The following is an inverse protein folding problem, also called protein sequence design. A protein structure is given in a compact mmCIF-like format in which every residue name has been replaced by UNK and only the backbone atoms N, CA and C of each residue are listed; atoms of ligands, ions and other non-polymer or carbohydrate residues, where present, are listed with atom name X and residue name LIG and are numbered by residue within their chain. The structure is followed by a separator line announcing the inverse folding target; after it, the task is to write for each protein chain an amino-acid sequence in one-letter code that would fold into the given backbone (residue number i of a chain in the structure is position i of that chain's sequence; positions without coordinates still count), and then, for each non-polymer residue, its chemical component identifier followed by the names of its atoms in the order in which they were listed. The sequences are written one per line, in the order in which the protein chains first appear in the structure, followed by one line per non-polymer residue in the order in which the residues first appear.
data_IF_925578553746
#
_entry.id   IF_925578553746
#
_cell.length_a   1.000
_cell.length_b   1.000
_cell.length_c   1.000
_cell.angle_alpha   90.00
_cell.angle_beta   90.00
_cell.angle_gamma   90.00
#
_symmetry.space_group_name_H-M   'P 1'
#
loop_
_entity.id
_entity.type
_entity.pdbx_description
1 polymer ?
#
# COMPACT_ATOMS: atom_id res chain seq x y z
N UNK A 1 59.35 -29.12 23.60
CA UNK A 1 59.10 -30.56 23.29
C UNK A 1 60.22 -31.02 22.24
N UNK A 2 60.66 -32.08 22.89
CA UNK A 2 62.22 -32.84 21.69
C UNK A 2 61.63 -32.54 20.30
N UNK A 3 61.43 -31.92 19.32
CA UNK A 3 61.33 -32.74 18.29
C UNK A 3 62.06 -33.39 17.07
N UNK A 4 61.67 -34.36 17.45
CA UNK A 4 62.53 -35.53 17.01
C UNK A 4 61.69 -35.82 15.65
N UNK A 5 62.72 -35.58 14.63
CA UNK A 5 62.27 -35.64 13.17
C UNK A 5 62.59 -37.25 12.81
N UNK A 6 62.06 -37.73 11.91
CA UNK A 6 62.31 -38.83 10.82
C UNK A 6 63.72 -38.77 10.90
N UNK A 7 64.39 -37.78 10.55
CA UNK A 7 65.62 -37.82 9.86
C UNK A 7 66.60 -37.47 11.10
N UNK A 8 66.76 -37.05 12.31
CA UNK A 8 67.12 -36.90 13.25
C UNK A 8 67.19 -38.32 14.00
N UNK A 9 66.22 -39.40 14.00
CA UNK A 9 66.15 -40.54 14.40
C UNK A 9 67.13 -41.45 12.65
N UNK A 10 67.28 -41.28 11.71
CA UNK A 10 68.71 -41.35 11.17
C UNK A 10 69.92 -41.25 11.28
N UNK A 11 69.95 -40.13 11.80
CA UNK A 11 71.15 -39.84 12.08
C UNK A 11 71.44 -40.26 13.38
N UNK A 12 70.89 -40.80 14.61
CA UNK A 12 71.39 -41.29 16.09
C UNK A 12 71.97 -42.64 15.27
N UNK A 13 71.51 -43.12 14.36
CA UNK A 13 72.15 -44.54 13.86
C UNK A 13 74.16 -44.96 14.58
N UNK A 14 74.42 -42.96 13.80
CA UNK A 14 75.86 -42.84 13.48
C UNK A 14 76.19 -42.39 14.88
N UNK A 15 75.70 -41.95 15.84
CA UNK A 15 75.83 -41.26 17.19
C UNK A 15 76.56 -42.15 18.89
N UNK A 16 75.73 -43.89 18.39
CA UNK A 16 75.51 -44.57 19.26
C UNK A 16 77.05 -44.96 19.59
N UNK A 17 77.40 -44.47 21.13
CA UNK A 17 78.93 -45.54 21.25
C UNK A 17 78.98 -47.06 21.67
N UNK A 18 79.89 -47.32 21.75
CA UNK A 18 79.73 -49.09 21.22
C UNK A 18 80.69 -49.41 22.82
N UNK A 19 80.02 -50.48 23.35
CA UNK A 19 80.16 -50.73 24.85
C UNK A 19 80.38 -52.26 24.64
N UNK A 20 81.39 -52.75 25.54
CA UNK A 20 81.47 -54.54 25.51
C UNK A 20 80.46 -55.11 26.11
N UNK A 21 79.19 -54.49 26.82
CA UNK A 21 78.09 -55.09 26.99
C UNK A 21 77.01 -54.11 26.72
N UNK A 22 77.00 -53.85 25.00
CA UNK A 22 76.06 -53.00 24.88
C UNK A 22 74.88 -54.17 23.79
N UNK A 23 73.66 -53.38 23.42
CA UNK A 23 72.88 -54.26 22.51
C UNK A 23 73.44 -54.19 20.95
N UNK A 24 72.81 -55.00 20.14
CA UNK A 24 73.52 -55.55 19.04
C UNK A 24 73.13 -54.19 17.76
N UNK A 25 74.44 -54.04 17.43
CA UNK A 25 74.38 -52.93 16.54
C UNK A 25 73.08 -52.75 15.72
N UNK A 26 73.41 -54.25 15.09
CA UNK A 26 72.30 -54.63 13.76
C UNK A 26 70.64 -54.37 13.88
N UNK A 27 70.42 -54.93 15.30
CA UNK A 27 69.02 -55.43 15.50
C UNK A 27 68.29 -53.60 15.71
N UNK A 28 69.72 -52.77 16.63
CA UNK A 28 68.89 -51.32 17.32
C UNK A 28 69.03 -50.40 15.56
N UNK A 29 69.96 -50.59 14.53
CA UNK A 29 69.57 -50.52 13.19
C UNK A 29 68.11 -50.53 12.66
N UNK A 30 68.10 -51.75 12.87
CA UNK A 30 66.42 -51.95 11.73
C UNK A 30 65.47 -51.70 13.00
N UNK A 31 65.69 -50.79 13.97
CA UNK A 31 64.56 -50.71 14.91
C UNK A 31 64.56 -49.31 14.42
N UNK A 32 65.87 -48.30 14.38
CA UNK A 32 66.03 -47.12 14.24
C UNK A 32 65.35 -46.49 12.56
N UNK A 33 65.64 -47.49 11.77
CA UNK A 33 64.72 -47.61 10.58
C UNK A 33 63.14 -47.53 10.51
N UNK A 34 62.84 -48.82 10.48
CA UNK A 34 61.55 -48.92 11.74
C UNK A 34 60.90 -47.33 12.15
N UNK A 35 61.31 -47.10 13.06
CA UNK A 35 60.77 -45.89 13.50
C UNK A 35 61.13 -45.04 13.23
N UNK A 36 62.02 -44.33 12.27
CA UNK A 36 62.06 -43.29 11.66
C UNK A 36 61.13 -43.34 10.13
N UNK A 37 60.81 -44.69 10.11
CA UNK A 37 59.55 -44.67 8.98
C UNK A 37 58.04 -44.28 9.56
N UNK A 38 58.21 -45.31 10.46
CA UNK A 38 56.81 -44.77 11.50
C UNK A 38 56.43 -43.06 11.55
N UNK A 39 57.66 -42.40 12.26
CA UNK A 39 57.32 -41.29 12.36
C UNK A 39 57.18 -40.16 10.96
N UNK A 40 57.56 -40.77 10.08
CA UNK A 40 58.01 -39.82 8.76
C UNK A 40 55.81 -39.96 7.84
N UNK A 41 55.53 -41.70 8.14
CA UNK A 41 54.21 -41.60 8.32
C UNK A 41 53.42 -40.82 9.17
N UNK A 42 53.41 -40.58 10.43
CA UNK A 42 53.05 -39.85 11.28
C UNK A 42 53.15 -38.10 11.35
N UNK A 43 54.08 -37.81 11.01
CA UNK A 43 54.23 -36.15 10.75
C UNK A 43 53.02 -36.01 8.86
N UNK A 44 53.10 -37.07 8.29
CA UNK A 44 52.40 -36.82 6.74
C UNK A 44 50.97 -36.65 7.51
N UNK A 45 50.78 -37.97 7.80
CA UNK A 45 49.20 -37.69 8.86
C UNK A 45 48.79 -36.68 9.45
N UNK A 46 49.66 -36.02 10.34
CA UNK A 46 49.51 -34.58 11.53
C UNK A 46 49.52 -33.36 10.29
N UNK A 47 50.23 -33.36 8.96
CA UNK A 47 50.42 -32.27 8.34
C UNK A 47 48.74 -32.34 7.49
N UNK A 48 48.30 -33.77 7.03
CA UNK A 48 47.59 -33.82 6.49
C UNK A 48 46.09 -33.50 6.67
N UNK A 49 45.68 -33.98 8.24
CA UNK A 49 45.00 -33.49 9.50
C UNK A 49 44.95 -32.01 9.09
N UNK A 50 46.10 -31.59 9.85
CA UNK A 50 46.03 -30.09 10.05
C UNK A 50 45.40 -29.32 8.76
N UNK A 51 45.57 -29.34 7.16
CA UNK A 51 45.63 -29.05 6.20
C UNK A 51 43.95 -28.85 5.88
N UNK A 52 43.40 -30.31 6.74
CA UNK A 52 41.49 -30.43 6.89
C UNK A 52 41.07 -29.50 7.66
N UNK A 53 41.74 -29.90 8.66
CA UNK A 53 41.32 -28.84 9.52
C UNK A 53 41.03 -27.14 9.52
N UNK A 54 42.12 -26.97 8.72
CA UNK A 54 42.41 -25.52 8.23
C UNK A 54 41.13 -25.42 7.40
N UNK A 55 40.92 -26.29 6.09
CA UNK A 55 39.89 -25.99 5.37
C UNK A 55 39.04 -26.23 5.81
N UNK A 56 38.30 -27.24 6.68
CA UNK A 56 36.86 -27.13 7.15
C UNK A 56 36.60 -25.63 8.36
N UNK A 57 37.74 -25.51 9.07
CA UNK A 57 37.65 -24.07 9.90
C UNK A 57 37.04 -22.38 9.13
N UNK A 58 37.78 -22.69 8.05
CA UNK A 58 37.69 -21.59 6.69
C UNK A 58 36.01 -21.73 6.06
N UNK A 59 35.73 -22.77 5.90
CA UNK A 59 34.10 -23.36 5.56
C UNK A 59 33.11 -23.26 6.84
N UNK A 60 33.52 -22.84 8.13
CA UNK A 60 32.76 -22.76 8.89
C UNK A 60 32.89 -21.22 9.16
N UNK A 61 33.84 -20.89 9.01
CA UNK A 61 33.86 -19.15 9.19
C UNK A 61 33.07 -18.70 8.17
N UNK A 62 32.88 -18.94 6.58
CA UNK A 62 32.12 -18.61 5.41
C UNK A 62 30.57 -19.23 6.06
N UNK A 63 30.23 -20.11 6.54
CA UNK A 63 28.68 -20.51 7.26
C UNK A 63 28.57 -19.75 7.90
N UNK A 64 29.08 -19.30 9.17
CA UNK A 64 29.09 -19.00 10.09
C UNK A 64 28.56 -16.89 9.40
N UNK A 65 29.30 -16.68 8.79
CA UNK A 65 29.10 -15.14 8.02
C UNK A 65 27.92 -15.07 7.06
N UNK A 66 27.71 -16.09 6.31
CA UNK A 66 26.02 -16.35 5.44
C UNK A 66 24.86 -16.29 6.29
N UNK A 67 25.34 -17.36 7.67
CA UNK A 67 24.16 -17.46 8.50
C UNK A 67 23.96 -16.13 9.32
N UNK A 68 24.77 -15.16 9.57
CA UNK A 68 24.69 -13.89 10.45
C UNK A 68 24.20 -12.80 9.39
N UNK A 69 24.72 -13.14 7.99
CA UNK A 69 24.05 -12.08 6.74
C UNK A 69 22.41 -12.23 6.74
N UNK A 70 22.20 -13.75 6.55
CA UNK A 70 20.67 -14.24 6.49
C UNK A 70 19.88 -13.34 7.27
N UNK A 71 20.42 -13.95 9.01
CA UNK A 71 19.34 -13.32 10.09
C UNK A 71 19.13 -12.09 10.15
N UNK A 72 20.24 -11.12 9.47
CA UNK A 72 20.05 -9.60 9.30
C UNK A 72 18.99 -9.15 7.94
N UNK A 73 19.24 -9.95 6.84
CA UNK A 73 18.06 -10.09 5.84
C UNK A 73 16.62 -10.23 6.09
N UNK A 74 16.53 -11.66 7.33
CA UNK A 74 15.21 -11.56 8.19
C UNK A 74 14.79 -10.54 8.87
N UNK A 75 15.33 -10.04 9.77
CA UNK A 75 15.34 -8.97 10.54
C UNK A 75 14.42 -7.36 9.79
N UNK A 76 15.51 -7.25 8.52
CA UNK A 76 15.19 -6.18 7.49
C UNK A 76 13.84 -6.20 7.29
N UNK A 77 13.81 -7.61 6.83
CA UNK A 77 12.42 -7.90 5.72
C UNK A 77 11.26 -8.54 6.80
N UNK A 78 11.48 -8.08 8.39
CA UNK A 78 10.46 -7.87 9.05
C UNK A 78 9.94 -6.84 9.28
N UNK A 79 10.96 -6.11 8.90
CA UNK A 79 10.97 -4.39 9.29
C UNK A 79 9.93 -3.49 8.71
N UNK A 80 10.44 -4.08 6.98
CA UNK A 80 10.07 -3.57 5.69
C UNK A 80 8.72 -3.69 5.87
N UNK A 81 8.13 -5.35 5.99
CA UNK A 81 7.23 -5.31 6.13
C UNK A 81 6.02 -4.79 6.95
N UNK A 82 6.42 -4.33 8.23
CA UNK A 82 5.69 -3.67 9.48
C UNK A 82 5.84 -2.11 8.91
N UNK A 83 6.79 -1.55 8.41
CA UNK A 83 6.68 -0.21 7.72
C UNK A 83 5.96 0.14 6.59
N UNK A 84 5.61 -0.98 5.82
CA UNK A 84 4.74 -1.46 4.97
C UNK A 84 3.37 -1.25 5.19
N UNK A 85 3.19 -2.37 6.48
CA UNK A 85 1.83 -2.09 7.01
C UNK A 85 1.29 -0.69 7.77
N UNK A 86 2.06 -0.16 8.16
CA UNK A 86 1.96 0.70 8.66
C UNK A 86 1.86 1.98 7.74
N UNK A 87 2.10 2.26 6.74
CA UNK A 87 2.04 3.09 5.56
C UNK A 87 0.83 2.22 5.54
N UNK A 88 0.06 1.66 5.04
CA UNK A 88 -1.04 0.73 3.81
C UNK A 88 -1.66 1.62 4.91
N UNK A 89 -1.97 1.10 6.41
CA UNK A 89 -3.16 1.59 7.33
C UNK A 89 -3.24 3.26 7.58
N UNK A 90 -1.91 3.61 7.33
CA UNK A 90 -2.25 5.55 6.79
C UNK A 90 -2.83 6.14 6.14
N UNK A 91 -2.31 5.49 4.86
CA UNK A 91 -2.92 6.05 3.81
C UNK A 91 -4.42 5.38 3.35
N UNK A 92 -5.04 4.19 4.14
CA UNK A 92 -6.18 3.99 4.06
C UNK A 92 -6.97 4.83 5.04
N UNK A 93 -6.54 5.38 5.59
CA UNK A 93 -6.93 5.86 6.76
C UNK A 93 -7.17 7.60 6.10
N UNK A 94 -6.31 8.43 5.39
CA UNK A 94 -6.44 9.51 5.11
C UNK A 94 -7.40 9.25 3.48
N UNK A 95 -7.60 8.28 2.77
CA UNK A 95 -8.43 8.07 1.43
C UNK A 95 -9.51 8.12 2.21
N UNK A 96 -9.82 7.46 3.03
CA UNK A 96 -11.35 7.05 3.72
C UNK A 96 -11.84 8.31 4.45
N UNK A 97 -10.62 9.56 4.84
CA UNK A 97 -11.47 10.40 5.48
C UNK A 97 -11.59 11.85 4.41
N UNK A 98 -11.10 11.83 3.61
CA UNK A 98 -10.89 12.27 1.85
C UNK A 98 -12.24 11.99 1.29
N UNK A 99 -12.32 10.78 0.98
CA UNK A 99 -14.07 10.47 0.95
C UNK A 99 -15.14 10.91 1.56
N UNK A 100 -14.76 10.80 3.05
CA UNK A 100 -15.62 10.98 3.78
C UNK A 100 -15.98 12.79 3.61
N UNK A 101 -15.06 13.63 3.50
CA UNK A 101 -15.33 15.07 3.43
C UNK A 101 -15.82 15.06 2.11
N UNK A 102 -15.33 14.74 0.95
CA UNK A 102 -16.18 14.79 -0.14
C UNK A 102 -17.41 14.44 -0.23
N UNK A 103 -17.59 13.34 0.22
CA UNK A 103 -19.05 13.07 0.11
C UNK A 103 -19.69 13.98 0.93
N UNK A 104 -19.20 14.42 2.26
CA UNK A 104 -20.25 15.30 2.94
C UNK A 104 -20.03 16.69 2.06
N UNK A 105 -19.54 17.43 1.22
CA UNK A 105 -19.36 18.23 0.20
C UNK A 105 -19.98 18.10 -0.05
N UNK A 106 -21.03 16.81 -1.12
CA UNK A 106 -21.54 16.59 -2.51
C UNK A 106 -22.83 16.85 -1.71
N UNK A 107 -22.52 16.37 -0.49
CA UNK A 107 -24.37 16.36 -0.23
C UNK A 107 -24.72 17.96 0.56
N UNK A 108 -23.99 18.59 1.07
CA UNK A 108 -24.23 20.09 1.25
C UNK A 108 -24.60 20.48 -0.03
N UNK A 109 -24.29 20.51 -1.00
CA UNK A 109 -24.61 21.13 -2.42
C UNK A 109 -25.63 20.72 -3.10
N UNK A 110 -25.91 19.48 -2.99
CA UNK A 110 -26.75 18.67 -3.18
C UNK A 110 -28.42 19.09 -2.26
N UNK A 111 -28.21 18.95 -0.85
CA UNK A 111 -29.23 20.02 -0.33
C UNK A 111 -28.99 21.18 -0.30
N UNK A 112 -28.32 22.26 -0.85
CA UNK A 112 -28.21 23.46 -0.95
C UNK A 112 -29.28 23.43 -2.49
N UNK A 113 -28.89 22.77 -3.73
CA UNK A 113 -29.34 22.97 -4.77
C UNK A 113 -30.93 22.72 -4.72
N UNK A 114 -31.35 21.78 -4.01
CA UNK A 114 -32.67 21.49 -3.35
C UNK A 114 -33.12 22.32 -3.11
N UNK A 115 -33.15 23.04 -2.27
CA UNK A 115 -33.59 23.70 -1.33
C UNK A 115 -33.96 25.69 -2.60
N UNK A 116 -33.02 25.51 -3.30
CA UNK A 116 -32.91 26.51 -3.90
C UNK A 116 -34.29 26.43 -5.14
N UNK A 117 -33.59 25.28 -5.44
CA UNK A 117 -34.74 24.39 -6.45
C UNK A 117 -36.21 24.81 -5.95
N UNK A 118 -36.69 24.44 -4.69
CA UNK A 118 -37.68 24.60 -4.15
C UNK A 118 -38.47 26.03 -3.87
N UNK A 119 -37.34 26.47 -3.04
CA UNK A 119 -38.27 28.58 -3.72
C UNK A 119 -38.41 28.65 -5.46
N UNK A 120 -37.44 28.84 -5.94
CA UNK A 120 -38.14 28.55 -7.08
C UNK A 120 -39.13 27.90 -7.67
N UNK A 121 -39.51 27.03 -6.92
CA UNK A 121 -41.07 26.47 -7.14
C UNK A 121 -42.17 27.04 -6.66
N UNK A 122 -41.64 27.51 -5.45
CA UNK A 122 -42.97 28.12 -4.48
C UNK A 122 -43.36 29.78 -4.95
N UNK A 123 -41.92 30.13 -5.59
CA UNK A 123 -41.62 31.39 -6.10
C UNK A 123 -42.77 31.32 -7.46
N UNK A 124 -42.63 30.49 -8.48
CA UNK A 124 -43.72 30.03 -9.61
C UNK A 124 -44.72 30.00 -9.38
N UNK A 125 -45.10 29.13 -8.46
CA UNK A 125 -46.57 28.97 -8.09
C UNK A 125 -47.38 29.86 -7.50
N UNK A 126 -46.54 31.27 -6.44
CA UNK A 126 -47.20 32.14 -6.05
C UNK A 126 -47.36 33.31 -7.60
N UNK A 127 -46.52 33.29 -8.54
CA UNK A 127 -46.78 33.94 -9.60
C UNK A 127 -47.95 33.61 -10.79
N UNK A 128 -47.64 32.23 -10.51
CA UNK A 128 -49.13 31.40 -11.47
C UNK A 128 -50.43 32.08 -11.19
N UNK A 129 -50.15 31.84 -9.30
CA UNK A 129 -51.80 32.38 -8.55
C UNK A 129 -51.91 33.83 -8.95
N UNK A 130 -50.97 34.62 -8.63
CA UNK A 130 -51.12 35.91 -9.20
C UNK A 130 -51.81 36.25 -10.53
N UNK A 131 -51.56 35.55 -11.64
CA UNK A 131 -51.53 35.93 -13.30
C UNK A 131 -52.73 35.42 -12.79
N UNK A 132 -53.21 33.85 -12.86
CA UNK A 132 -54.72 33.83 -12.65
C UNK A 132 -55.38 34.80 -12.22
N UNK A 133 -55.48 35.64 -11.27
CA UNK A 133 -55.95 36.00 -10.50
C UNK A 133 -56.41 37.43 -10.89
N UNK A 134 -55.15 37.91 -11.13
CA UNK A 134 -54.83 39.09 -12.71
C UNK A 134 -55.89 39.05 -13.70
N UNK A 135 -56.02 37.82 -14.37
CA UNK A 135 -56.65 37.73 -15.04
C UNK A 135 -57.91 37.54 -15.44
N UNK A 136 -58.66 36.69 -14.70
CA UNK A 136 -59.77 36.68 -14.09
C UNK A 136 -60.40 37.84 -13.89
N UNK A 137 -59.78 38.69 -13.11
CA UNK A 137 -59.93 39.91 -12.89
C UNK A 137 -60.24 41.05 -14.16
N UNK A 138 -59.52 40.90 -14.96
CA UNK A 138 -59.45 41.70 -16.54
C UNK A 138 -60.42 41.32 -16.89
N UNK A 139 -61.05 39.98 -17.29
CA UNK A 139 -61.87 39.18 -17.78
C UNK A 139 -63.05 39.51 -17.01
N UNK A 140 -63.55 39.67 -15.97
CA UNK A 140 -64.92 39.86 -15.36
C UNK A 140 -64.85 41.64 -15.11
N UNK A 141 -63.95 42.56 -15.85
CA UNK A 141 -63.36 43.81 -15.65
C UNK A 141 -64.66 44.11 -17.54
N UNK A 142 -63.43 43.42 -18.23
CA UNK A 142 -64.18 42.94 -19.69
C UNK A 142 -65.92 42.66 -19.79
N UNK A 143 -65.85 42.08 -19.54
CA UNK A 143 -67.59 41.47 -19.23
C UNK A 143 -68.73 42.47 -18.74
N UNK A 144 -67.95 42.88 -17.62
CA UNK A 144 -69.06 44.31 -16.81
C UNK A 144 -68.84 45.39 -17.89
N UNK A 145 -68.02 46.07 -18.33
CA UNK A 145 -67.90 46.65 -19.74
C UNK A 145 -69.44 46.56 -20.72
N UNK A 146 -69.04 45.15 -21.26
CA UNK A 146 -69.81 44.37 -22.31
C UNK A 146 -71.43 44.81 -22.00
N UNK A 147 -71.74 44.52 -20.14
CA UNK A 147 -72.97 44.07 -20.17
C UNK A 147 -73.44 45.55 -20.01
N UNK A 148 -72.35 46.48 -19.73
CA UNK A 148 -73.36 47.66 -19.46
C UNK A 148 -73.62 49.00 -21.09
N UNK A 149 -72.76 48.18 -22.00
CA UNK A 149 -72.92 48.82 -23.06
C UNK A 149 -74.57 47.68 -23.72
N UNK A 150 -74.64 46.46 -23.55
CA UNK A 150 -75.70 46.23 -23.91
C UNK A 150 -77.07 47.19 -23.61
N UNK A 151 -76.88 47.26 -22.44
CA UNK A 151 -78.09 47.71 -21.16
C UNK A 151 -77.91 48.79 -22.09
N UNK A 152 -76.63 50.09 -22.05
CA UNK A 152 -77.26 51.10 -23.05
C UNK A 152 -77.94 51.11 -24.31
N UNK A 153 -77.21 50.20 -25.11
CA UNK A 153 -78.11 50.18 -26.48
C UNK A 153 -79.49 49.13 -26.33
N UNK A 154 -79.55 48.82 -25.27
CA UNK A 154 -81.17 48.48 -25.13
C UNK A 154 -81.61 49.48 -24.79
N UNK A 155 -81.79 50.60 -23.92
CA UNK A 155 -82.22 51.48 -23.58
C UNK A 155 -82.22 52.71 -24.62
N UNK A 156 -81.27 52.60 -25.82
CA UNK A 156 -81.29 53.41 -26.71
C UNK A 156 -82.21 52.68 -27.92
N UNK A 157 -82.11 51.16 -28.15
CA UNK A 157 -83.50 51.11 -29.06
C UNK A 157 -84.83 51.25 -28.43
N UNK A 158 -84.87 50.96 -26.95
CA UNK A 158 -86.08 51.19 -26.18
C UNK A 158 -86.01 52.97 -26.62
N UNK A 159 -85.42 54.01 -26.71
CA UNK A 159 -85.70 55.31 -26.85
C UNK A 159 -85.51 55.63 -28.72
N UNK A 160 -85.30 54.72 -29.30
CA UNK A 160 -85.37 54.88 -30.70
C UNK A 160 -87.02 54.61 -31.57
N UNK A 161 -87.58 55.65 -31.42
CA UNK A 161 -88.94 55.84 -32.10
C UNK A 161 -88.73 55.81 -34.15
N UNK A 162 -88.88 54.44 -34.44
CA UNK A 162 -89.01 54.68 -36.00
C UNK A 162 -90.00 55.64 -36.47
N UNK A 163 -89.16 56.63 -36.57
CA UNK A 163 -89.98 57.74 -37.57
C UNK A 163 -90.65 56.46 -39.05
N UNK A 164 -91.60 56.06 -39.05
CA UNK A 164 -92.78 56.54 -39.92
C UNK A 164 -93.33 55.38 -39.83
N UNK A 165 -94.91 55.19 -39.87
CA UNK A 165 -96.05 54.96 -40.38
C UNK A 165 -96.98 55.73 -40.16
N UNK A 166 -97.36 56.31 -40.81
CA UNK A 166 -98.46 57.08 -41.95
C UNK A 166 -100.02 56.75 -41.02
N UNK A 167 -100.55 57.60 -41.58
CA UNK A 167 -102.20 57.32 -41.41
C UNK A 167 -102.82 57.30 -40.00
N UNK A 168 -103.49 58.10 -39.83
CA UNK A 168 -104.63 58.94 -40.02
C UNK A 168 -105.10 60.42 -39.15
N UNK A 169 -105.71 61.27 -38.91
CA UNK A 169 -106.95 61.70 -40.49
C UNK A 169 -107.07 63.31 -40.06
#
# INVERSE_FOLDING_TARGET
MIDLTPLDVRKKKDDFRRTIRGYDPAQVDAFLDLCAERLDELVHQGSSQQDEAAAMTQRLGSYEEREHALNEALVMAQELREQARAQADKSAELTLREAEQEAAGIRRDAETAAHSSRRTLDELRVRRAGFLRSMRWSLERFLGEIEEEERRLATEEAGSPAAHEVAEA
#
